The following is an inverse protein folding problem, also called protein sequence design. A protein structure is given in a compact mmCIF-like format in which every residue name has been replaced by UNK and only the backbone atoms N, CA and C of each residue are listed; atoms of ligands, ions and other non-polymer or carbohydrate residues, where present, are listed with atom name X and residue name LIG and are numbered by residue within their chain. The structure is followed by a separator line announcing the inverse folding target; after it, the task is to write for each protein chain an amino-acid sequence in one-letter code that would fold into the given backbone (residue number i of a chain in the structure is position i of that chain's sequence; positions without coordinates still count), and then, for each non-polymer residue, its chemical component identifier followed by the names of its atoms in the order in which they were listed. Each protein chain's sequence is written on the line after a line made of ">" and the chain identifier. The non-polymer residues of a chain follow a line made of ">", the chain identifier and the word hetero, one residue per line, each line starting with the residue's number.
data_IF_370479662546
#
_entry.id   IF_370479662546
#
_cell.length_a   1.000
_cell.length_b   1.000
_cell.length_c   1.000
_cell.angle_alpha   90.00
_cell.angle_beta   90.00
_cell.angle_gamma   90.00
#
_symmetry.space_group_name_H-M   'P 1'
#
loop_
_entity.id
_entity.type
_entity.pdbx_description
1 polymer ?
#
# COMPACT_ATOMS: atom_id res chain seq x y z
N UNK A 1 10.64 58.23 -42.38
CA UNK A 1 10.40 58.43 -41.00
C UNK A 1 9.33 57.15 -40.61
N UNK A 2 8.76 56.19 -41.36
CA UNK A 2 7.69 55.58 -41.16
C UNK A 2 8.51 53.94 -40.46
N UNK A 3 9.48 53.60 -40.93
CA UNK A 3 9.72 52.24 -40.56
C UNK A 3 10.51 52.31 -39.25
N UNK A 4 10.63 52.78 -38.46
CA UNK A 4 10.87 53.31 -37.41
C UNK A 4 10.35 52.43 -35.92
N UNK A 5 8.97 52.73 -36.27
CA UNK A 5 7.76 52.60 -34.98
C UNK A 5 7.14 50.76 -35.00
N UNK A 6 7.67 50.33 -36.27
CA UNK A 6 7.34 48.79 -36.60
C UNK A 6 7.84 47.90 -35.99
N UNK A 7 9.33 48.17 -36.00
CA UNK A 7 9.96 47.81 -35.38
C UNK A 7 10.05 47.39 -33.80
N UNK A 8 9.85 48.31 -32.97
CA UNK A 8 9.64 48.97 -31.51
C UNK A 8 8.03 47.77 -30.98
N UNK A 9 7.15 47.88 -32.14
CA UNK A 9 5.84 47.24 -31.73
C UNK A 9 5.76 46.02 -31.85
N UNK A 10 6.87 45.15 -33.01
CA UNK A 10 7.22 43.74 -33.52
C UNK A 10 7.85 43.13 -32.12
N UNK A 11 9.01 43.99 -31.76
CA UNK A 11 9.85 43.80 -30.56
C UNK A 11 8.81 43.47 -29.56
N UNK A 12 8.20 44.37 -28.64
CA UNK A 12 7.13 44.30 -28.06
C UNK A 12 6.42 42.87 -27.98
N UNK A 13 5.98 42.68 -28.98
CA UNK A 13 4.68 41.74 -29.23
C UNK A 13 5.36 40.66 -28.83
N UNK A 14 6.70 40.15 -29.51
CA UNK A 14 7.13 38.74 -29.25
C UNK A 14 7.57 38.67 -27.73
N UNK A 15 8.08 39.76 -27.15
CA UNK A 15 8.43 39.44 -25.93
C UNK A 15 6.92 39.06 -24.99
N UNK A 16 5.92 39.33 -25.24
CA UNK A 16 4.81 39.48 -24.37
C UNK A 16 4.31 37.99 -24.67
N UNK A 17 4.74 37.35 -26.20
CA UNK A 17 3.85 36.06 -26.53
C UNK A 17 5.25 35.06 -25.92
N UNK A 18 6.60 35.56 -25.48
CA UNK A 18 7.47 34.67 -24.69
C UNK A 18 7.04 34.87 -23.56
N UNK A 19 6.62 34.99 -22.84
CA UNK A 19 6.28 35.46 -21.33
C UNK A 19 5.17 34.47 -21.04
N UNK A 20 4.07 34.38 -21.82
CA UNK A 20 3.08 33.21 -21.90
C UNK A 20 3.49 31.85 -22.67
N UNK A 21 4.41 31.36 -23.12
CA UNK A 21 5.00 30.11 -23.41
C UNK A 21 5.57 29.66 -22.10
N UNK A 22 6.21 30.26 -20.92
CA UNK A 22 7.06 29.83 -20.45
C UNK A 22 6.08 29.42 -18.74
N UNK A 23 4.83 29.72 -18.71
CA UNK A 23 4.07 29.14 -17.66
C UNK A 23 3.49 27.78 -17.94
N UNK A 24 4.55 27.05 -18.46
CA UNK A 24 4.02 25.65 -18.22
C UNK A 24 4.10 24.96 -17.35
N UNK A 25 2.82 25.03 -15.78
CA UNK A 25 3.05 25.38 -15.06
C UNK A 25 3.31 23.71 -14.42
N UNK A 26 4.12 23.65 -13.25
CA UNK A 26 4.45 22.58 -13.09
C UNK A 26 3.47 21.46 -12.29
N UNK A 27 2.70 21.03 -12.82
CA UNK A 27 1.12 20.51 -12.34
C UNK A 27 1.36 19.96 -10.98
N UNK A 28 1.04 20.68 -10.32
CA UNK A 28 0.98 20.63 -8.76
C UNK A 28 0.47 18.64 -8.35
N UNK A 29 1.30 18.07 -8.23
CA UNK A 29 0.75 16.90 -7.73
C UNK A 29 0.27 16.37 -6.68
N UNK A 30 -0.90 16.54 -6.11
CA UNK A 30 -1.65 16.03 -5.01
C UNK A 30 -1.36 14.96 -4.40
N UNK A 31 -0.47 14.97 -3.33
CA UNK A 31 0.30 13.71 -2.55
C UNK A 31 -1.08 13.09 -1.74
N UNK A 32 -1.08 11.59 -2.65
CA UNK A 32 -2.28 10.40 -2.33
C UNK A 32 -1.53 9.66 -1.66
N UNK A 33 -2.25 8.60 -0.54
CA UNK A 33 -1.78 7.64 0.32
C UNK A 33 -1.40 6.66 -0.32
N UNK A 34 -0.55 5.70 0.39
CA UNK A 34 -0.13 4.02 -0.58
C UNK A 34 -0.01 3.66 0.96
N UNK A 35 -0.47 1.76 1.10
CA UNK A 35 0.04 1.33 2.28
C UNK A 35 0.73 -0.10 1.69
N UNK A 36 1.45 -0.74 2.54
CA UNK A 36 1.81 -2.09 1.94
C UNK A 36 2.36 -2.77 3.30
N UNK A 37 2.70 -3.82 2.98
CA UNK A 37 3.73 -4.98 3.64
C UNK A 37 4.65 -5.30 3.39
N UNK A 38 5.89 -5.78 4.61
CA UNK A 38 7.14 -6.18 4.39
C UNK A 38 7.11 -7.60 5.45
N UNK A 39 7.88 -8.54 4.75
CA UNK A 39 7.73 -9.95 5.85
C UNK A 39 8.88 -9.85 6.18
N UNK A 40 9.15 -9.71 7.75
CA UNK A 40 9.96 -9.81 8.48
C UNK A 40 9.50 -9.89 9.83
N UNK A 41 10.77 -10.11 10.92
CA UNK A 41 10.75 -10.03 11.90
C UNK A 41 10.90 -8.65 12.81
N UNK A 42 10.04 -8.11 13.31
CA UNK A 42 9.98 -7.02 13.59
C UNK A 42 10.33 -6.96 15.51
N UNK A 43 10.72 -5.39 15.98
CA UNK A 43 11.07 -5.40 17.52
C UNK A 43 9.40 -5.84 18.26
N UNK A 44 8.33 -5.93 17.86
CA UNK A 44 6.98 -5.99 18.49
C UNK A 44 6.47 -7.88 18.17
N UNK A 45 7.41 -9.16 17.85
CA UNK A 45 7.18 -9.80 17.63
C UNK A 45 6.25 -10.09 16.35
N UNK A 46 5.80 -9.25 15.45
CA UNK A 46 4.83 -9.39 14.24
C UNK A 46 6.36 -10.33 13.20
N UNK A 47 5.29 -10.81 12.98
CA UNK A 47 6.14 -11.52 11.28
C UNK A 47 6.00 -10.37 10.10
N UNK A 48 5.64 -9.44 10.07
CA UNK A 48 5.28 -8.83 8.86
C UNK A 48 5.29 -6.82 9.79
N UNK A 49 5.34 -6.07 8.81
CA UNK A 49 5.88 -5.11 9.12
C UNK A 49 4.60 -3.85 8.09
N UNK A 50 3.25 -3.07 9.04
CA UNK A 50 2.54 -2.54 8.12
C UNK A 50 3.03 -1.26 7.74
N UNK A 51 3.06 -0.67 7.00
CA UNK A 51 3.85 0.61 6.24
C UNK A 51 2.68 1.62 5.43
N UNK A 52 2.77 2.86 5.66
CA UNK A 52 1.78 3.83 4.74
C UNK A 52 3.34 4.94 4.36
N UNK A 53 2.85 5.08 3.18
CA UNK A 53 3.93 6.27 2.61
C UNK A 53 2.69 7.77 2.06
N UNK A 54 2.79 8.43 1.31
CA UNK A 54 2.82 9.24 0.38
C UNK A 54 3.19 9.48 -0.72
N UNK A 55 2.40 9.09 -1.74
CA UNK A 55 2.80 9.38 -3.25
C UNK A 55 2.77 10.58 -3.64
N UNK A 56 3.72 11.20 -4.44
CA UNK A 56 4.28 12.63 -4.74
C UNK A 56 4.66 11.83 -6.18
N UNK A 57 4.03 12.00 -7.29
CA UNK A 57 4.63 11.56 -8.84
C UNK A 57 5.10 10.46 -8.39
N UNK A 58 6.15 9.77 -9.19
CA UNK A 58 6.74 8.77 -9.25
C UNK A 58 7.39 8.54 -7.22
N UNK A 59 7.49 9.47 -6.54
CA UNK A 59 8.37 9.43 -5.41
C UNK A 59 6.83 8.70 -4.03
N UNK A 60 7.67 8.13 -3.32
CA UNK A 60 7.78 7.76 -1.77
C UNK A 60 8.44 8.40 -0.95
N UNK A 61 7.31 9.42 -0.25
CA UNK A 61 7.66 10.23 1.05
C UNK A 61 7.19 9.57 2.61
N UNK A 62 7.96 10.13 3.49
CA UNK A 62 7.10 10.48 4.52
C UNK A 62 6.42 8.50 4.80
N UNK A 63 7.38 7.74 4.93
CA UNK A 63 7.20 6.15 5.55
C UNK A 63 6.88 6.28 6.68
N UNK A 64 5.85 5.46 7.17
CA UNK A 64 5.73 5.52 9.02
C UNK A 64 5.26 3.89 8.82
N UNK A 65 5.88 2.96 9.69
CA UNK A 65 5.51 1.67 9.80
C UNK A 65 4.70 2.06 10.98
N UNK A 66 3.10 1.23 10.89
CA UNK A 66 2.28 1.06 11.29
C UNK A 66 1.75 0.21 12.48
N UNK A 67 1.57 0.15 12.97
CA UNK A 67 0.61 -0.70 14.43
C UNK A 67 -0.45 -1.24 13.32
N UNK A 68 -0.92 -2.70 13.86
CA UNK A 68 -2.38 -3.45 13.16
C UNK A 68 -3.17 -2.43 13.39
N UNK A 69 -3.73 -1.84 14.87
CA UNK A 69 -4.43 -1.21 14.94
C UNK A 69 -4.62 0.51 13.81
N UNK A 70 -3.44 0.87 13.90
CA UNK A 70 -3.10 2.00 13.57
C UNK A 70 -3.68 2.05 11.59
N UNK A 71 -3.24 0.82 11.27
CA UNK A 71 -3.38 0.61 9.72
C UNK A 71 -5.01 0.48 9.89
N UNK A 72 -5.60 -0.33 10.37
CA UNK A 72 -6.84 -0.65 9.96
C UNK A 72 -7.88 0.89 10.35
N UNK A 73 -7.43 1.68 11.33
CA UNK A 73 -8.02 3.17 11.67
C UNK A 73 -7.54 3.68 10.63
N UNK A 74 -6.17 4.26 9.46
CA UNK A 74 -6.24 5.12 8.79
C UNK A 74 -6.55 4.21 7.53
N UNK A 75 -6.78 3.35 7.40
CA UNK A 75 -7.04 2.65 6.21
C UNK A 75 -9.08 2.56 5.91
N UNK A 76 -9.82 2.30 6.99
CA UNK A 76 -11.30 2.33 7.31
C UNK A 76 -11.49 4.00 7.24
N UNK A 77 -10.68 5.00 7.10
CA UNK A 77 -10.99 6.42 7.49
C UNK A 77 -11.65 6.90 8.64
N UNK A 78 -11.73 6.07 9.36
CA UNK A 78 -12.29 6.37 10.91
C UNK A 78 -11.42 7.61 11.44
N UNK A 79 -10.60 7.48 11.60
CA UNK A 79 -9.54 9.19 12.08
C UNK A 79 -8.94 9.22 10.74
N UNK A 80 -8.63 10.69 11.14
CA UNK A 80 -8.13 11.85 9.90
C UNK A 80 -6.91 11.69 9.58
N UNK A 81 -6.01 11.12 9.05
CA UNK A 81 -4.19 10.88 9.09
C UNK A 81 -4.01 12.06 7.66
N UNK A 82 -2.26 11.92 8.01
CA UNK A 82 -1.37 12.27 6.95
C UNK A 82 -1.66 11.25 5.61
N UNK A 83 -1.86 10.06 5.89
CA UNK A 83 -2.77 9.01 5.43
C UNK A 83 -3.63 8.52 4.54
N UNK A 84 -4.74 9.18 5.25
CA UNK A 84 -6.16 9.23 4.51
C UNK A 84 -6.75 10.69 4.89
N UNK A 85 -6.35 11.80 4.63
CA UNK A 85 -6.95 13.07 5.36
C UNK A 85 -8.11 13.12 4.64
N UNK A 86 -8.86 12.42 3.92
CA UNK A 86 -10.52 12.58 2.96
C UNK A 86 -10.88 11.76 3.92
N UNK A 87 -10.34 10.70 4.53
CA UNK A 87 -11.46 9.63 5.40
C UNK A 87 -12.33 8.91 4.42
N UNK A 88 -11.66 7.98 3.01
CA UNK A 88 -11.91 7.69 2.31
C UNK A 88 -11.97 5.98 3.24
N UNK A 89 -12.71 5.33 3.22
CA UNK A 89 -13.22 3.94 3.51
C UNK A 89 -12.72 2.99 2.60
N UNK A 90 -11.30 2.71 2.66
CA UNK A 90 -10.59 1.71 1.74
C UNK A 90 -11.02 0.07 1.81
N UNK A 91 -11.51 -0.51 2.95
CA UNK A 91 -12.02 -1.37 3.04
C UNK A 91 -13.48 -1.46 2.40
N UNK A 92 -14.20 -0.65 2.15
CA UNK A 92 -15.49 -0.47 1.05
C UNK A 92 -14.67 -0.22 0.18
N UNK A 93 -14.00 0.86 -0.66
CA UNK A 93 -13.75 1.17 -1.46
C UNK A 93 -13.08 0.19 -2.60
N UNK A 94 -12.63 -1.45 -2.14
CA UNK A 94 -11.65 -2.16 -2.34
C UNK A 94 -12.63 -3.15 -2.15
N UNK A 95 -13.51 -3.40 -1.30
CA UNK A 95 -14.57 -4.74 -0.70
C UNK A 95 -13.36 -5.49 -0.52
N UNK A 96 -12.76 -5.05 0.59
CA UNK A 96 -11.74 -6.13 1.48
C UNK A 96 -12.79 -5.92 2.48
N UNK A 97 -12.81 -7.49 3.05
CA UNK A 97 -13.21 -7.61 4.50
C UNK A 97 -12.67 -7.01 5.24
N UNK A 98 -12.58 -6.46 6.32
CA UNK A 98 -12.47 -5.27 7.27
C UNK A 98 -12.53 -4.23 7.77
N UNK A 99 -12.74 -3.48 9.02
CA UNK A 99 -13.12 -2.29 9.13
C UNK A 99 -13.21 -2.26 10.50
N UNK A 100 -13.66 -1.41 11.04
CA UNK A 100 -13.92 -0.50 12.98
C UNK A 100 -15.73 -1.06 13.03
N UNK A 101 -15.63 -1.65 14.14
CA UNK A 101 -16.84 -2.63 14.35
C UNK A 101 -17.24 -2.11 15.63
N UNK A 102 -18.41 -2.06 15.74
CA UNK A 102 -18.25 -1.30 17.09
C UNK A 102 -19.85 -2.40 17.92
N UNK A 103 -18.55 -2.67 19.15
CA UNK A 103 -19.46 -3.71 19.82
C UNK A 103 -20.60 -3.68 20.56
N UNK A 104 -21.79 -3.91 20.01
CA UNK A 104 -23.16 -3.66 21.00
C UNK A 104 -23.31 -3.43 22.70
N UNK A 105 -22.74 -4.05 22.95
CA UNK A 105 -23.02 -3.87 24.54
C UNK A 105 -21.92 -2.97 25.30
N UNK A 106 -20.74 -2.90 24.77
CA UNK A 106 -19.76 -1.94 25.61
C UNK A 106 -19.62 -0.57 24.73
N UNK A 107 -20.28 -0.81 23.28
CA UNK A 107 -19.73 0.49 22.91
C UNK A 107 -18.16 0.70 22.01
N UNK A 108 -17.76 -0.50 22.68
CA UNK A 108 -16.16 -0.43 22.25
C UNK A 108 -15.76 -0.84 20.32
N UNK A 109 -15.08 -0.06 20.03
CA UNK A 109 -14.56 -0.14 18.51
C UNK A 109 -13.45 -0.89 18.07
N UNK A 110 -13.51 -2.06 17.68
CA UNK A 110 -12.71 -3.01 17.61
C UNK A 110 -12.29 -2.95 15.98
N UNK A 111 -11.09 -2.71 15.97
CA UNK A 111 -10.19 -2.18 14.44
C UNK A 111 -10.27 -3.97 14.19
N UNK A 112 -10.74 -4.55 12.93
CA UNK A 112 -10.10 -6.13 12.37
C UNK A 112 -10.44 -5.83 11.28
N UNK A 113 -9.30 -7.44 10.76
CA UNK A 113 -9.01 -7.57 9.50
C UNK A 113 -8.74 -8.83 9.55
N UNK A 114 -9.76 -10.30 9.09
CA UNK A 114 -9.44 -11.10 8.24
C UNK A 114 -8.18 -11.74 8.08
N UNK A 115 -7.53 -10.61 6.79
CA UNK A 115 -6.47 -10.67 6.04
C UNK A 115 -5.47 -10.77 6.96
N UNK A 116 -5.00 -9.74 7.59
CA UNK A 116 -3.83 -9.22 8.51
C UNK A 116 -3.22 -10.54 9.78
N UNK A 117 -4.59 -11.26 9.94
CA UNK A 117 -4.23 -12.59 10.80
C UNK A 117 -3.56 -13.77 9.88
N UNK A 118 -3.55 -13.59 8.63
CA UNK A 118 -3.15 -14.23 7.84
C UNK A 118 -1.65 -14.39 7.15
N UNK A 119 -1.26 -13.20 7.04
CA UNK A 119 -0.19 -12.26 6.66
C UNK A 119 0.78 -13.29 7.06
N UNK A 120 1.38 -13.88 8.20
CA UNK A 120 2.54 -14.91 8.27
C UNK A 120 2.13 -15.93 7.60
N UNK A 121 1.42 -16.51 7.10
CA UNK A 121 1.25 -17.88 6.94
C UNK A 121 1.47 -18.07 5.09
N UNK A 122 2.05 -16.97 4.61
CA UNK A 122 2.25 -16.79 3.09
C UNK A 122 3.83 -17.24 3.92
N UNK A 123 4.72 -17.17 4.19
CA UNK A 123 6.27 -17.14 4.53
C UNK A 123 6.61 -18.47 5.27
N UNK A 124 5.57 -18.89 6.39
CA UNK A 124 6.23 -19.99 6.94
C UNK A 124 4.76 -21.24 6.96
N UNK A 125 5.33 -22.21 7.16
CA UNK A 125 4.53 -23.24 6.86
C UNK A 125 4.44 -23.72 8.78
N UNK A 126 4.53 -23.20 9.37
CA UNK A 126 4.25 -23.47 10.82
C UNK A 126 4.48 -22.08 11.67
N UNK A 127 3.27 -22.05 12.46
CA UNK A 127 3.50 -20.70 13.11
C UNK A 127 4.64 -20.51 13.96
N UNK A 128 5.68 -19.46 13.59
CA UNK A 128 6.63 -19.56 14.17
C UNK A 128 7.26 -19.23 15.59
N UNK A 129 6.24 -18.93 16.06
CA UNK A 129 6.87 -18.71 17.94
C UNK A 129 5.89 -19.22 18.69
N UNK A 130 5.75 -19.85 20.00
CA UNK A 130 5.13 -20.21 20.70
C UNK A 130 4.31 -21.40 20.77
N UNK A 131 4.74 -22.72 20.28
CA UNK A 131 4.51 -23.62 20.82
C UNK A 131 2.81 -24.12 20.18
N UNK A 132 2.44 -22.90 19.23
CA UNK A 132 1.26 -23.41 18.36
C UNK A 132 1.64 -23.90 17.49
N UNK A 133 0.47 -25.05 16.70
CA UNK A 133 0.81 -25.82 15.71
C UNK A 133 0.10 -25.46 14.80
N UNK A 134 -0.13 -24.26 14.53
CA UNK A 134 -0.94 -23.76 13.63
C UNK A 134 -0.65 -23.94 12.31
N UNK A 135 -1.07 -24.50 11.42
CA UNK A 135 0.02 -24.87 9.70
C UNK A 135 -0.65 -23.47 8.67
N UNK A 136 0.69 -22.58 8.30
CA UNK A 136 0.52 -21.58 7.54
C UNK A 136 0.49 -22.32 5.80
N UNK A 137 1.19 -21.77 5.14
CA UNK A 137 0.51 -22.05 3.57
C UNK A 137 1.68 -22.16 2.71
N UNK A 138 2.83 -21.74 3.87
CA UNK A 138 4.28 -21.96 2.57
C UNK A 138 4.49 -23.27 2.75
N UNK A 139 4.88 -24.03 1.60
CA UNK A 139 5.48 -25.32 1.26
C UNK A 139 7.29 -25.51 1.89
N UNK A 140 7.74 -24.20 2.34
CA UNK A 140 8.95 -24.78 3.16
C UNK A 140 9.02 -23.71 4.47
N UNK A 141 10.05 -23.80 5.86
CA UNK A 141 9.48 -23.77 6.95
C UNK A 141 9.94 -22.23 7.24
N UNK A 142 10.88 -21.51 6.61
CA UNK A 142 11.14 -20.34 7.19
C UNK A 142 11.12 -19.16 6.04
N UNK A 143 10.37 -19.72 4.74
CA UNK A 143 10.48 -18.81 3.34
C UNK A 143 9.48 -19.60 2.51
N UNK A 144 8.61 -19.22 1.67
CA UNK A 144 8.13 -19.80 0.41
C UNK A 144 9.02 -20.53 -0.34
N UNK A 145 8.49 -21.79 -0.69
CA UNK A 145 9.63 -22.41 -1.76
C UNK A 145 9.80 -21.80 -2.64
N UNK A 146 10.69 -22.23 -4.09
CA UNK A 146 11.38 -21.42 -5.18
C UNK A 146 9.85 -21.01 -5.87
N UNK A 147 9.21 -22.02 -6.08
CA UNK A 147 7.85 -21.78 -6.99
C UNK A 147 6.74 -20.90 -6.57
N UNK A 148 6.65 -20.97 -5.22
CA UNK A 148 5.66 -19.93 -4.42
C UNK A 148 6.58 -18.31 -4.60
N UNK A 149 7.98 -18.60 -4.30
CA UNK A 149 8.26 -17.07 -4.54
C UNK A 149 8.10 -16.64 -5.98
N UNK A 150 8.60 -17.36 -7.06
CA UNK A 150 7.64 -17.01 -8.72
C UNK A 150 6.51 -16.48 -8.68
N UNK A 151 5.27 -17.32 -8.03
CA UNK A 151 3.93 -16.95 -7.98
C UNK A 151 3.78 -15.89 -7.27
N UNK A 152 4.19 -15.59 -6.11
CA UNK A 152 4.45 -14.01 -5.55
C UNK A 152 4.86 -13.02 -6.30
N UNK A 153 6.10 -13.29 -7.12
CA UNK A 153 6.50 -12.40 -8.00
C UNK A 153 5.81 -11.81 -9.30
N UNK A 154 5.27 -12.94 -9.74
CA UNK A 154 4.29 -13.02 -10.91
C UNK A 154 2.89 -11.98 -10.68
N UNK A 155 2.39 -12.48 -9.54
CA UNK A 155 0.99 -11.91 -8.86
C UNK A 155 1.18 -10.23 -8.49
N UNK A 156 2.09 -10.14 -7.43
CA UNK A 156 2.42 -8.68 -6.60
C UNK A 156 3.97 -7.95 -6.66
N UNK A 157 4.29 -8.68 -7.95
CA UNK A 157 5.58 -8.24 -8.37
C UNK A 157 6.88 -7.70 -7.17
N UNK A 158 6.91 -8.63 -6.15
CA UNK A 158 8.00 -8.91 -4.93
C UNK A 158 8.99 -9.98 -5.67
N UNK A 159 10.42 -9.84 -5.64
CA UNK A 159 11.02 -10.82 -5.87
C UNK A 159 11.47 -11.13 -4.97
N UNK A 160 11.82 -10.79 -3.43
CA UNK A 160 11.98 -10.75 -2.37
C UNK A 160 11.21 -10.43 -1.17
N UNK A 161 10.38 -11.45 -0.85
CA UNK A 161 9.50 -11.15 -0.03
C UNK A 161 10.13 -10.46 1.82
N UNK A 162 10.83 -11.00 1.76
CA UNK A 162 11.86 -10.49 3.00
C UNK A 162 12.35 -9.05 3.54
N UNK A 163 12.85 -8.43 2.29
CA UNK A 163 13.70 -7.19 1.73
C UNK A 163 12.24 -6.69 0.93
N UNK A 164 11.41 -6.56 0.31
CA UNK A 164 10.94 -5.85 -0.60
C UNK A 164 9.56 -5.77 0.44
N UNK A 165 8.94 -4.62 -0.39
CA UNK A 165 7.54 -4.30 0.20
C UNK A 165 6.17 -4.49 -1.02
N UNK A 166 5.56 -5.25 -0.59
CA UNK A 166 4.29 -4.94 -1.01
C UNK A 166 3.80 -4.07 -1.00
N UNK A 167 3.27 -3.08 -1.86
CA UNK A 167 2.40 -1.94 -1.89
C UNK A 167 1.22 -1.89 -2.34
N UNK A 168 0.70 -0.52 -2.40
CA UNK A 168 -0.45 0.30 -2.94
C UNK A 168 -1.22 -1.05 -3.92
N UNK A 169 -1.78 -1.26 -5.13
CA UNK A 169 -2.69 -2.02 -5.30
C UNK A 169 -2.12 -3.15 -5.18
N UNK A 170 -0.76 -3.83 -5.06
CA UNK A 170 -0.72 -5.20 -4.86
C UNK A 170 -0.84 -5.39 -3.82
N UNK A 171 -0.90 -4.38 -3.19
CA UNK A 171 -1.22 -5.04 -1.09
C UNK A 171 -2.77 -4.90 -1.21
N UNK A 172 -3.22 -3.80 -1.72
CA UNK A 172 -5.11 -4.31 -1.55
C UNK A 172 -5.53 -5.36 -2.39
N UNK A 173 -4.79 -6.30 -3.29
CA UNK A 173 -4.98 -6.98 -4.23
C UNK A 173 -4.52 -8.63 -3.26
N UNK A 174 -3.43 -8.30 -2.16
CA UNK A 174 -2.98 -9.21 -1.50
C UNK A 174 -4.26 -9.49 0.24
N UNK A 175 -4.70 -8.31 0.34
CA UNK A 175 -5.66 -8.34 1.67
C UNK A 175 -6.97 -9.21 0.94
N UNK A 176 -7.38 -9.01 -0.39
CA UNK A 176 -8.53 -9.65 -0.85
C UNK A 176 -8.04 -11.34 -0.86
N UNK A 177 -6.99 -11.44 -1.54
CA UNK A 177 -6.45 -12.74 -1.90
C UNK A 177 -6.10 -14.02 -0.84
N UNK A 178 -6.16 -13.15 0.43
CA UNK A 178 -5.67 -13.80 1.87
C UNK A 178 -6.79 -13.91 2.90
N UNK A 179 -7.72 -13.87 1.81
CA UNK A 179 -8.98 -13.99 2.61
C UNK A 179 -10.02 -15.03 1.43
N UNK A 180 -9.32 -15.28 0.15
CA UNK A 180 -9.91 -16.10 -0.51
C UNK A 180 -9.47 -17.62 -0.76
N UNK A 181 -10.30 -18.42 -0.26
CA UNK A 181 -9.92 -20.25 -0.55
C UNK A 181 -9.70 -20.02 -1.36
N UNK A 182 -10.05 -19.97 -3.11
CA UNK A 182 -9.39 -20.72 -4.28
C UNK A 182 -8.11 -20.06 -4.35
N UNK A 183 -7.59 -18.83 -3.96
CA UNK A 183 -6.00 -18.61 -3.85
C UNK A 183 -5.44 -19.06 -2.88
N UNK A 184 -6.25 -19.33 -1.70
CA UNK A 184 -5.31 -20.07 -0.31
C UNK A 184 -4.83 -21.90 -1.11
N UNK A 185 -5.62 -22.25 -1.49
CA UNK A 185 -5.47 -23.86 -1.88
C UNK A 185 -4.51 -23.62 -3.08
N UNK A 186 -4.60 -22.58 -3.90
CA UNK A 186 -3.80 -22.45 -5.33
C UNK A 186 -2.02 -22.27 -4.54
N UNK A 187 -2.18 -21.05 -4.08
CA UNK A 187 -0.88 -20.45 -3.02
C UNK A 187 -0.25 -22.14 -2.43
N UNK A 188 -0.72 -22.99 -2.02
CA UNK A 188 -0.64 -23.90 -0.75
C UNK A 188 0.40 -25.20 -1.87
N UNK A 189 -0.40 -25.40 -3.65
CA UNK A 189 0.05 -26.83 -4.39
C UNK A 189 1.02 -25.77 -4.86
N UNK A 190 1.64 -24.60 -4.94
CA UNK A 190 2.91 -24.38 -5.84
C UNK A 190 4.19 -24.63 -5.31
N UNK A 191 4.49 -25.76 -6.06
CA UNK A 191 5.75 -26.09 -5.69
C UNK A 191 7.31 -25.46 -5.78
#
# INVERSE_FOLDING_TARGET
>A
MFLRNYRSVLLKITVIFFFFISFSGTGYQEARPVFGVAFGYNQMNEFYHLVAYQRVGSNLINKRILRRDEFIYYFSGFYPSKYNPNRINYFDKYEIWGGIYVDSLSGEKIPYCPALDSLWKIRYSEYPVGGSRERGWSNSDLNPSGGQMQYLNQRYHVKDIRNEYIIDTNFVQLLRDLTDSLWIEEYKRVN
#
